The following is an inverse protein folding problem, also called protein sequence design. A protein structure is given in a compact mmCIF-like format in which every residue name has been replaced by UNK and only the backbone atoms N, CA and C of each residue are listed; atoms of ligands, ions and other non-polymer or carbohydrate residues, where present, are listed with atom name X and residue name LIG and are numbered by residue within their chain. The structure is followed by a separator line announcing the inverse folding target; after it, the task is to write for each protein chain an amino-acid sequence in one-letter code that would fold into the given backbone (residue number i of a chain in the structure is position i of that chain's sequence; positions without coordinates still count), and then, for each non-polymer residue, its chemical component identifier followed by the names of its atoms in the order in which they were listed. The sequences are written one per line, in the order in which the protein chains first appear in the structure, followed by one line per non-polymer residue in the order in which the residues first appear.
data_IF_439974276437
#
_entry.id   IF_439974276437
#
_cell.length_a   1.000
_cell.length_b   1.000
_cell.length_c   1.000
_cell.angle_alpha   90.00
_cell.angle_beta   90.00
_cell.angle_gamma   90.00
#
_symmetry.space_group_name_H-M   'P 1'
#
loop_
_entity.id
_entity.type
_entity.pdbx_description
1 polymer ?
#
# COMPACT_ATOMS: atom_id res chain seq x y z
N UNK A 1 8.57 10.19 -13.16
CA UNK A 1 8.80 10.03 -11.68
C UNK A 1 7.83 9.04 -11.04
N UNK A 2 7.10 8.76 -11.52
CA UNK A 2 6.20 7.96 -10.45
C UNK A 2 6.56 6.32 -10.65
N UNK A 3 6.58 5.84 -11.96
CA UNK A 3 6.89 4.58 -12.13
C UNK A 3 8.70 4.20 -11.61
N UNK A 4 9.50 5.00 -11.91
CA UNK A 4 10.86 5.11 -11.52
C UNK A 4 10.90 5.08 -9.87
N UNK A 5 10.12 5.78 -9.40
CA UNK A 5 9.33 5.65 -7.80
C UNK A 5 9.32 4.57 -7.32
N UNK A 6 8.15 3.90 -7.61
CA UNK A 6 7.59 2.24 -7.61
C UNK A 6 8.68 1.20 -8.27
N UNK A 7 9.32 1.19 -9.26
CA UNK A 7 10.72 0.80 -9.56
C UNK A 7 11.46 0.38 -8.71
N UNK A 8 12.00 1.58 -7.97
CA UNK A 8 13.03 1.57 -6.67
C UNK A 8 11.92 1.20 -5.71
N UNK A 9 11.34 1.13 -5.22
CA UNK A 9 10.49 0.70 -4.08
C UNK A 9 10.87 -0.65 -4.35
N UNK A 10 9.92 -1.34 -4.98
CA UNK A 10 9.89 -2.64 -5.27
C UNK A 10 11.17 -3.39 -5.29
N UNK A 11 11.96 -2.67 -5.81
CA UNK A 11 13.60 -3.67 -5.88
C UNK A 11 13.81 -3.28 -4.34
N UNK A 12 13.58 -2.79 -3.28
CA UNK A 12 14.16 -2.40 -2.07
C UNK A 12 13.36 -3.69 -1.10
N UNK A 13 14.86 -4.03 -0.32
CA UNK A 13 14.57 -5.22 0.71
C UNK A 13 13.29 -5.10 1.23
N UNK A 14 12.68 -5.99 1.44
CA UNK A 14 11.18 -6.76 2.08
C UNK A 14 11.52 -5.92 3.55
N UNK A 15 11.99 -5.47 4.26
CA UNK A 15 12.42 -5.04 5.61
C UNK A 15 12.14 -3.67 5.10
N UNK A 16 12.57 -3.23 4.15
CA UNK A 16 12.52 -1.43 3.53
C UNK A 16 10.78 -1.49 3.36
N UNK A 17 10.05 -2.32 2.56
CA UNK A 17 8.81 -2.11 1.93
C UNK A 17 7.68 -2.90 3.11
N UNK A 18 8.13 -3.48 3.99
CA UNK A 18 7.13 -3.61 5.19
C UNK A 18 7.02 -2.58 6.24
N UNK A 19 8.14 -1.71 6.17
CA UNK A 19 8.10 -0.22 7.09
C UNK A 19 6.64 1.11 6.60
N UNK A 20 6.18 0.21 5.28
CA UNK A 20 4.90 1.19 4.76
C UNK A 20 4.10 0.10 4.77
N UNK A 21 3.91 -1.10 5.74
CA UNK A 21 2.78 -1.49 5.38
C UNK A 21 1.01 -1.12 5.31
N UNK A 22 0.31 -2.01 4.93
CA UNK A 22 -1.18 -1.28 4.45
C UNK A 22 -2.02 -0.82 6.27
N UNK A 23 -2.10 0.29 6.32
CA UNK A 23 -3.33 0.29 7.63
C UNK A 23 -4.55 -0.03 6.96
N UNK A 24 -5.22 0.35 8.38
CA UNK A 24 -6.85 -0.13 7.98
C UNK A 24 -7.68 0.73 7.13
N UNK A 25 -7.38 1.91 6.27
CA UNK A 25 -7.68 2.50 5.40
C UNK A 25 -7.06 2.26 3.75
N UNK A 26 -6.46 0.80 3.99
CA UNK A 26 -6.00 0.42 2.62
C UNK A 26 -5.25 1.15 1.88
N UNK A 27 -4.38 1.97 2.53
CA UNK A 27 -3.30 2.70 2.37
C UNK A 27 -1.97 1.80 2.69
N UNK A 28 -1.02 1.79 1.54
CA UNK A 28 0.25 1.07 2.02
C UNK A 28 0.30 0.32 1.36
N UNK A 29 1.58 -0.67 1.35
CA UNK A 29 2.11 -1.84 0.82
C UNK A 29 1.61 -3.36 1.44
N UNK A 30 1.19 -4.12 -0.07
CA UNK A 30 0.59 -5.38 0.32
C UNK A 30 1.67 -6.57 -0.63
N UNK A 31 2.01 -7.33 0.35
CA UNK A 31 3.13 -8.38 -0.27
C UNK A 31 2.26 -9.35 -0.88
N UNK A 32 3.47 -10.29 -1.54
CA UNK A 32 2.90 -11.06 -2.56
C UNK A 32 2.14 -12.34 -1.76
N UNK A 33 0.93 -12.69 -2.41
CA UNK A 33 -0.18 -13.52 -1.41
C UNK A 33 -1.16 -12.87 -0.33
N UNK A 34 -0.67 -11.15 -0.23
CA UNK A 34 -1.66 -10.53 0.51
C UNK A 34 -3.38 -10.10 0.57
N UNK A 35 -3.51 -10.76 -1.09
CA UNK A 35 -4.77 -10.73 -1.57
C UNK A 35 -5.63 -12.02 -2.21
N UNK A 36 -6.53 -12.15 -1.96
CA UNK A 36 -7.53 -12.86 -2.70
C UNK A 36 -9.23 -12.58 -3.38
N UNK A 37 -9.42 -12.60 -4.52
CA UNK A 37 -10.22 -12.42 -5.07
C UNK A 37 -11.47 -12.46 -4.58
N UNK A 38 -11.78 -13.94 -4.56
CA UNK A 38 -12.91 -14.98 -3.56
C UNK A 38 -12.26 -16.11 -2.63
N UNK A 39 -13.20 -16.66 -1.76
CA UNK A 39 -12.54 -17.45 -1.00
C UNK A 39 -11.46 -18.48 -1.32
N UNK A 40 -12.22 -19.29 -2.38
CA UNK A 40 -11.75 -20.47 -3.59
C UNK A 40 -10.92 -19.94 -4.56
N UNK A 41 -10.10 -18.62 -4.50
CA UNK A 41 -9.70 -18.04 -5.16
C UNK A 41 -8.36 -18.23 -4.96
N UNK A 42 -7.04 -19.11 -6.06
CA UNK A 42 -5.73 -18.65 -5.77
C UNK A 42 -5.00 -17.45 -5.09
N UNK A 43 -4.20 -17.40 -4.46
CA UNK A 43 -3.71 -16.28 -3.69
C UNK A 43 -3.41 -15.18 -4.72
N UNK A 44 -3.18 -14.08 -4.91
CA UNK A 44 -2.35 -13.07 -5.80
C UNK A 44 -0.97 -13.26 -5.27
N UNK A 45 -0.17 -13.66 -6.63
CA UNK A 45 1.22 -13.43 -6.12
C UNK A 45 2.55 -12.05 -6.60
N UNK A 46 1.55 -11.20 -6.85
CA UNK A 46 2.18 -9.17 -7.28
C UNK A 46 1.93 -8.71 -5.67
N UNK A 47 2.91 -7.99 -5.64
CA UNK A 47 3.13 -6.71 -4.89
C UNK A 47 2.30 -5.98 -4.88
N UNK A 48 1.67 -5.21 -4.51
CA UNK A 48 1.13 -3.82 -4.54
C UNK A 48 1.47 -2.29 -3.69
N UNK A 49 1.12 -1.31 -3.89
CA UNK A 49 1.40 0.05 -2.82
C UNK A 49 0.00 0.24 -3.40
N UNK A 50 -0.73 0.46 -2.36
CA UNK A 50 -2.06 1.86 -2.30
C UNK A 50 -1.54 3.15 -1.74
N UNK A 51 -2.48 4.38 -2.56
CA UNK A 51 -2.48 5.31 -1.51
C UNK A 51 -3.83 6.20 -2.14
N UNK A 52 -4.14 7.33 -1.25
CA UNK A 52 -5.44 7.82 -1.23
C UNK A 52 -4.72 9.38 -1.70
N UNK A 53 -6.18 9.77 -1.86
CA UNK A 53 -5.81 11.54 -1.25
C UNK A 53 -5.29 12.08 0.21
N UNK A 54 -4.46 13.14 -0.89
CA UNK A 54 -3.71 13.40 0.66
C UNK A 54 -4.51 14.04 1.54
N UNK A 55 -4.81 14.22 2.66
CA UNK A 55 -5.92 14.90 4.00
C UNK A 55 -5.28 16.07 3.80
N UNK A 56 -6.55 16.92 3.74
CA UNK A 56 -6.43 17.98 4.09
C UNK A 56 -6.97 18.16 5.69
N UNK A 57 -6.76 19.50 6.41
CA UNK A 57 -6.97 19.73 8.07
C UNK A 57 -8.82 19.85 7.97
N UNK A 58 -9.47 19.49 8.73
CA UNK A 58 -11.18 19.19 8.59
C UNK A 58 -11.55 18.35 8.30
N UNK A 59 -10.92 17.12 7.57
CA UNK A 59 -11.76 16.07 6.56
C UNK A 59 -11.92 15.14 7.74
N UNK A 60 -13.24 14.90 8.11
CA UNK A 60 -13.43 13.10 8.27
C UNK A 60 -13.04 12.12 7.75
N UNK A 61 -11.89 11.42 8.46
CA UNK A 61 -11.94 9.98 7.96
C UNK A 61 -13.17 8.90 7.46
N UNK A 62 -12.62 8.34 7.01
CA UNK A 62 -13.91 6.75 6.33
C UNK A 62 -13.28 5.83 6.51
N UNK A 63 -13.78 4.40 6.28
CA UNK A 63 -12.66 3.19 5.73
C UNK A 63 -12.03 2.89 4.77
N UNK A 64 -12.31 3.86 4.21
CA UNK A 64 -11.21 4.29 2.61
C UNK A 64 -10.25 5.49 1.94
N UNK A 65 -10.81 6.32 3.11
CA UNK A 65 -10.30 7.59 3.34
C UNK A 65 -9.28 8.58 4.39
N UNK A 66 -7.94 7.68 4.76
CA UNK A 66 -8.02 8.06 6.03
C UNK A 66 -5.81 8.59 5.63
N UNK A 67 -4.61 8.83 6.23
CA UNK A 67 -3.85 9.12 6.07
C UNK A 67 -3.44 8.21 4.80
N UNK A 68 -2.07 8.41 3.56
CA UNK A 68 -1.28 7.55 3.20
C UNK A 68 -0.24 7.12 4.36
N UNK A 69 0.54 5.94 3.96
CA UNK A 69 1.99 5.19 4.78
C UNK A 69 3.06 5.61 3.57
N UNK A 70 3.55 6.21 3.82
CA UNK A 70 4.78 6.91 2.83
C UNK A 70 5.58 5.96 3.49
N UNK A 71 6.61 5.31 2.41
CA UNK A 71 8.04 4.51 2.73
C UNK A 71 8.95 5.60 3.29
N UNK A 72 10.13 5.57 4.07
CA UNK A 72 11.03 6.26 4.42
C UNK A 72 11.92 6.32 3.12
N UNK A 73 12.77 8.25 2.30
CA UNK A 73 13.15 7.74 1.59
C UNK A 73 14.58 7.30 1.22
#
# INVERSE_FOLDING_TARGET
AAREAALRFFSAPASRKLAAVTNEHHHGYLGPGATRMHDDAAVDLKESFNFGMELEPGVVPNPLLGPNVWPAG
#
